data_IF_446800887527
#
_entry.id   IF_446800887527
#
_cell.length_a   1.000
_cell.length_b   1.000
_cell.length_c   1.000
_cell.angle_alpha   90.00
_cell.angle_beta   90.00
_cell.angle_gamma   90.00
#
_symmetry.space_group_name_H-M   'P 1'
#
loop_
_entity.id
_entity.type
_entity.pdbx_description
1 polymer ?
#
# COMPACT_ATOMS: atom_id res chain seq x y z
N UNK A 1 -3.69 -75.08 59.95
CA UNK A 1 -4.45 -75.31 58.53
C UNK A 1 -4.33 -74.10 58.03
N UNK A 2 -3.21 -73.22 57.77
CA UNK A 2 -3.46 -71.97 57.20
C UNK A 2 -4.09 -71.88 55.97
N UNK A 3 -4.74 -70.42 56.06
CA UNK A 3 -5.34 -69.95 54.82
C UNK A 3 -4.72 -68.44 55.04
N UNK A 4 -4.23 -67.77 54.34
CA UNK A 4 -3.72 -66.07 54.49
C UNK A 4 -4.44 -66.00 52.95
N UNK A 5 -5.52 -65.42 53.23
CA UNK A 5 -6.13 -64.04 51.65
C UNK A 5 -5.05 -63.17 51.56
N UNK A 6 -4.61 -63.21 50.18
CA UNK A 6 -3.27 -62.16 49.77
C UNK A 6 -4.16 -61.16 48.91
N UNK A 7 -4.72 -60.29 49.74
CA UNK A 7 -5.48 -59.04 48.48
C UNK A 7 -3.79 -58.46 47.76
N UNK A 8 -4.02 -58.46 46.76
CA UNK A 8 -2.70 -57.75 45.82
C UNK A 8 -3.86 -56.35 45.22
N UNK A 9 -3.52 -55.30 45.67
CA UNK A 9 -3.84 -53.98 45.39
C UNK A 9 -2.86 -53.23 44.81
N UNK A 10 -2.98 -53.59 42.83
CA UNK A 10 -2.29 -53.11 42.05
C UNK A 10 -2.36 -51.17 42.04
N UNK A 11 -1.72 -50.97 43.00
CA UNK A 11 -1.19 -49.29 42.86
C UNK A 11 -1.04 -48.85 41.38
N UNK A 12 -1.88 -48.09 40.71
CA UNK A 12 -1.76 -47.53 39.72
C UNK A 12 -1.15 -46.12 40.11
N UNK A 13 0.40 -46.08 40.03
CA UNK A 13 0.49 -44.92 40.28
C UNK A 13 0.36 -43.91 38.47
N UNK A 14 -0.48 -43.00 38.70
CA UNK A 14 -0.66 -41.90 37.91
C UNK A 14 0.37 -40.93 38.08
N UNK A 15 1.27 -41.04 37.01
CA UNK A 15 2.15 -40.05 36.69
C UNK A 15 0.84 -38.90 36.92
N UNK A 16 1.05 -37.78 37.40
CA UNK A 16 0.66 -36.85 37.91
C UNK A 16 1.89 -35.70 36.68
N UNK A 17 1.48 -35.75 35.50
CA UNK A 17 2.18 -34.72 34.46
C UNK A 17 1.67 -33.22 35.03
N UNK A 18 2.89 -32.71 35.73
CA UNK A 18 2.32 -31.38 36.73
C UNK A 18 2.38 -30.25 35.52
N UNK A 19 1.58 -30.21 34.75
CA UNK A 19 1.45 -28.55 34.57
C UNK A 19 1.28 -27.49 35.60
N UNK A 20 2.23 -27.00 35.50
CA UNK A 20 2.51 -25.52 37.12
C UNK A 20 1.70 -25.28 36.15
N UNK A 21 0.53 -24.36 36.65
CA UNK A 21 -0.84 -23.55 36.41
C UNK A 21 -0.12 -21.70 35.18
N UNK A 22 -0.66 -21.45 34.45
CA UNK A 22 -0.40 -20.32 33.52
C UNK A 22 -0.03 -19.31 34.42
N UNK A 23 1.02 -19.00 34.42
CA UNK A 23 2.04 -17.71 35.19
C UNK A 23 1.28 -16.12 34.34
N UNK A 24 0.43 -15.28 34.75
CA UNK A 24 0.24 -13.83 33.63
C UNK A 24 0.97 -13.02 34.67
N UNK A 25 1.81 -12.55 34.82
CA UNK A 25 2.33 -11.26 34.93
C UNK A 25 3.42 -10.41 33.94
N UNK A 26 3.86 -9.22 34.33
CA UNK A 26 4.36 -8.42 33.49
C UNK A 26 6.06 -9.26 33.41
N UNK A 27 6.37 -8.91 32.65
CA UNK A 27 7.96 -9.22 32.27
C UNK A 27 7.99 -10.24 31.94
N UNK A 28 6.86 -11.35 32.00
CA UNK A 28 6.42 -12.63 31.72
C UNK A 28 6.20 -13.31 30.53
N UNK A 29 6.71 -14.40 29.70
CA UNK A 29 6.11 -15.02 28.49
C UNK A 29 4.88 -15.88 28.51
N UNK A 30 4.43 -16.08 27.80
CA UNK A 30 3.13 -17.57 27.78
C UNK A 30 3.88 -18.73 27.48
N UNK A 31 5.06 -18.45 26.07
CA UNK A 31 5.43 -19.49 25.60
C UNK A 31 6.66 -18.30 24.85
N UNK A 32 8.06 -19.74 24.96
CA UNK A 32 9.38 -19.27 24.52
C UNK A 32 10.07 -19.98 24.09
N UNK A 33 10.83 -20.00 22.96
CA UNK A 33 12.07 -20.65 21.97
C UNK A 33 11.00 -21.49 21.51
N UNK A 34 11.46 -21.96 20.04
CA UNK A 34 11.21 -23.28 19.24
C UNK A 34 11.39 -24.24 19.76
N UNK A 35 10.24 -25.13 19.71
CA UNK A 35 10.59 -26.93 20.10
C UNK A 35 9.99 -27.12 18.89
N UNK A 36 9.74 -27.39 17.98
CA UNK A 36 9.45 -28.08 17.03
C UNK A 36 9.01 -27.36 15.34
N UNK A 37 8.85 -28.43 14.59
CA UNK A 37 8.88 -27.78 13.47
C UNK A 37 7.27 -28.84 12.36
N UNK A 38 6.75 -28.33 11.62
CA UNK A 38 5.61 -28.83 10.66
C UNK A 38 6.65 -29.72 9.64
N UNK A 39 5.59 -30.13 9.04
CA UNK A 39 6.22 -30.69 7.98
C UNK A 39 6.26 -29.60 6.61
N UNK A 40 5.75 -28.72 6.42
CA UNK A 40 5.69 -27.76 5.43
C UNK A 40 6.25 -26.45 6.02
N UNK A 41 7.70 -27.05 6.93
CA UNK A 41 8.95 -26.01 7.53
C UNK A 41 8.96 -24.53 8.69
N UNK A 42 7.10 -24.52 8.65
CA UNK A 42 6.67 -24.02 9.78
C UNK A 42 7.14 -23.99 10.92
N UNK A 43 7.85 -23.03 11.73
CA UNK A 43 9.01 -23.73 13.22
C UNK A 43 7.43 -23.18 14.27
N UNK A 44 7.19 -24.19 15.05
CA UNK A 44 6.06 -23.93 16.82
C UNK A 44 6.88 -23.35 17.90
N UNK A 45 6.80 -22.55 18.40
CA UNK A 45 6.76 -22.01 20.06
C UNK A 45 7.00 -23.56 20.66
N UNK A 46 7.91 -23.54 21.99
CA UNK A 46 7.39 -24.40 23.02
C UNK A 46 6.30 -23.87 23.86
N UNK A 47 5.35 -24.68 24.46
CA UNK A 47 4.32 -24.33 25.20
C UNK A 47 4.54 -23.62 26.84
N UNK A 48 5.93 -24.04 27.19
CA UNK A 48 6.23 -23.29 28.33
C UNK A 48 6.93 -21.64 28.30
N UNK A 49 6.29 -21.10 29.59
CA UNK A 49 6.30 -19.83 30.38
C UNK A 49 7.85 -19.40 30.56
N UNK A 50 8.46 -18.49 30.26
CA UNK A 50 9.84 -18.16 30.81
C UNK A 50 9.70 -16.45 31.66
N UNK A 51 10.41 -15.65 32.10
CA UNK A 51 10.55 -14.93 32.44
C UNK A 51 11.27 -14.18 31.13
N UNK A 52 10.92 -12.69 30.71
CA UNK A 52 11.80 -12.24 29.76
C UNK A 52 12.24 -11.66 29.83
N UNK A 53 13.77 -11.91 28.63
CA UNK A 53 15.02 -11.68 28.25
C UNK A 53 15.43 -10.44 28.03
N UNK A 54 16.32 -9.97 28.73
CA UNK A 54 16.90 -8.89 27.76
C UNK A 54 17.74 -9.07 26.68
N UNK A 55 17.45 -8.63 25.42
CA UNK A 55 18.38 -9.08 24.50
C UNK A 55 19.70 -8.10 24.67
N UNK A 56 20.69 -8.39 23.61
CA UNK A 56 22.09 -7.75 24.01
C UNK A 56 21.67 -6.64 22.57
N UNK A 57 22.37 -5.58 22.83
CA UNK A 57 22.51 -4.35 21.63
C UNK A 57 22.09 -4.55 20.04
N UNK A 58 23.17 -5.65 19.28
CA UNK A 58 22.80 -5.86 18.59
C UNK A 58 21.27 -6.59 17.87
N UNK A 59 20.36 -7.61 19.01
CA UNK A 59 19.59 -8.27 19.04
C UNK A 59 18.46 -6.84 18.98
N UNK A 60 18.96 -6.07 20.26
CA UNK A 60 17.88 -5.10 20.28
C UNK A 60 17.54 -4.09 19.19
N UNK A 61 18.94 -3.43 18.61
CA UNK A 61 18.68 -2.99 17.21
C UNK A 61 17.41 -3.73 16.11
N UNK A 62 17.68 -4.63 16.01
CA UNK A 62 17.31 -6.03 15.39
C UNK A 62 15.69 -5.51 15.74
N UNK A 63 15.07 -6.39 16.72
CA UNK A 63 14.10 -5.72 16.84
C UNK A 63 13.31 -4.87 16.96
N UNK A 64 14.17 -3.49 16.93
CA UNK A 64 13.61 -1.73 16.83
C UNK A 64 13.27 -1.65 15.21
N UNK A 65 14.03 -2.60 14.61
CA UNK A 65 13.61 -2.08 13.18
C UNK A 65 12.93 -2.48 12.54
N UNK A 66 11.90 -3.75 13.48
CA UNK A 66 10.67 -3.90 12.65
C UNK A 66 9.15 -3.70 13.47
N UNK A 67 10.02 -3.85 15.09
CA UNK A 67 8.88 -3.66 16.24
C UNK A 67 9.33 -2.37 16.98
N UNK A 68 9.15 -1.20 16.80
CA UNK A 68 10.01 0.20 17.32
C UNK A 68 9.12 -0.13 18.73
N UNK A 69 7.83 -0.23 18.90
CA UNK A 69 7.04 -0.17 20.09
C UNK A 69 7.89 -0.84 21.22
N UNK A 70 8.74 -1.91 21.15
CA UNK A 70 9.15 -3.20 21.95
C UNK A 70 10.76 -2.35 22.78
N UNK A 71 10.50 -2.41 23.66
CA UNK A 71 11.05 -1.54 23.95
C UNK A 71 12.52 -2.88 25.58
N UNK A 72 13.11 -2.63 26.24
CA UNK A 72 13.80 -3.08 27.19
C UNK A 72 13.61 -5.02 26.93
N UNK A 73 13.02 -6.04 28.11
CA UNK A 73 13.29 -7.39 27.80
C UNK A 73 12.03 -7.88 26.72
N UNK A 74 12.17 -8.96 26.13
CA UNK A 74 11.95 -9.68 25.22
C UNK A 74 11.45 -11.05 25.03
N UNK A 75 10.03 -11.69 24.99
CA UNK A 75 9.47 -13.21 25.23
C UNK A 75 10.05 -13.88 23.76
N UNK A 76 11.15 -13.14 22.83
CA UNK A 76 11.58 -13.78 21.61
C UNK A 76 13.13 -14.43 21.44
N UNK A 77 13.16 -14.95 21.39
CA UNK A 77 14.45 -15.32 20.73
C UNK A 77 14.97 -14.40 19.23
N UNK A 78 16.34 -14.59 18.67
CA UNK A 78 16.91 -14.25 17.80
C UNK A 78 15.80 -14.64 16.25
N UNK A 79 15.91 -16.41 16.80
CA UNK A 79 15.12 -17.20 15.39
C UNK A 79 13.83 -16.86 15.62
N UNK A 80 13.35 -16.75 16.81
CA UNK A 80 11.69 -16.41 17.00
C UNK A 80 11.32 -15.27 15.73
N UNK A 81 12.15 -14.16 16.21
CA UNK A 81 12.26 -13.08 16.02
C UNK A 81 12.37 -12.42 13.93
N UNK A 82 13.46 -13.22 13.19
CA UNK A 82 13.73 -13.77 12.01
C UNK A 82 12.69 -14.32 11.43
N UNK A 83 11.92 -15.55 12.31
CA UNK A 83 10.50 -15.81 12.00
C UNK A 83 9.41 -15.24 11.36
N UNK A 84 9.71 -14.56 12.28
CA UNK A 84 8.63 -13.38 12.79
C UNK A 84 8.13 -12.69 11.61
N UNK A 85 9.59 -11.67 11.32
CA UNK A 85 9.82 -10.91 9.78
C UNK A 85 9.57 -11.31 8.56
N UNK A 86 10.30 -12.89 8.91
CA UNK A 86 9.71 -13.69 7.46
C UNK A 86 8.33 -13.92 6.92
N UNK A 87 7.35 -14.24 8.51
CA UNK A 87 6.02 -14.22 8.19
C UNK A 87 5.47 -12.80 7.55
N UNK A 88 5.62 -11.87 8.62
CA UNK A 88 4.90 -10.16 8.41
C UNK A 88 5.16 -9.87 7.02
N UNK A 89 6.77 -10.32 6.41
CA UNK A 89 7.18 -9.57 4.86
C UNK A 89 6.28 -10.02 4.12
N UNK A 90 5.74 -11.29 3.94
CA UNK A 90 4.69 -11.79 2.47
C UNK A 90 3.46 -10.71 2.93
N UNK A 91 3.19 -10.13 3.80
CA UNK A 91 2.12 -9.30 3.42
C UNK A 91 2.26 -7.61 3.22
N UNK A 92 3.24 -7.71 3.70
CA UNK A 92 4.19 -5.87 3.28
C UNK A 92 4.05 -5.79 2.07
N UNK A 93 4.23 -6.20 0.62
CA UNK A 93 3.71 -5.74 -0.30
C UNK A 93 2.39 -5.36 -0.38
N UNK A 94 1.40 -5.83 0.26
CA UNK A 94 -0.12 -5.30 -0.01
C UNK A 94 -1.19 -3.86 0.88
N UNK A 95 0.14 -3.77 2.11
CA UNK A 95 -0.41 -3.07 2.89
C UNK A 95 0.84 -1.60 2.98
N UNK A 96 1.81 -1.61 2.13
CA UNK A 96 2.69 -0.91 1.66
C UNK A 96 2.17 0.92 1.45
N UNK A 97 1.33 0.59 0.81
CA UNK A 97 0.70 1.82 0.46
C UNK A 97 0.05 2.62 1.16
N UNK A 98 0.01 2.30 2.46
CA UNK A 98 -0.23 2.71 3.54
C UNK A 98 0.10 2.68 5.27
N UNK A 99 1.62 3.43 5.25
CA UNK A 99 2.75 2.84 6.26
C UNK A 99 1.62 3.00 7.53
N UNK A 100 1.12 3.84 7.88
CA UNK A 100 -0.26 3.83 9.05
C UNK A 100 -0.51 1.79 9.30
N UNK A 101 -1.45 1.82 8.18
CA UNK A 101 -2.07 0.32 8.27
C UNK A 101 -1.27 -0.71 8.55
N UNK A 102 -0.27 -0.37 7.95
CA UNK A 102 1.02 -1.38 7.87
C UNK A 102 1.95 -1.47 9.26
N UNK A 103 1.95 -0.48 9.87
CA UNK A 103 2.32 -0.64 11.30
C UNK A 103 1.86 -0.93 12.27
N UNK A 104 0.53 -0.49 12.18
CA UNK A 104 -0.52 -1.19 13.49
C UNK A 104 -0.48 -2.49 13.27
N UNK A 105 -0.67 -3.43 11.61
CA UNK A 105 -0.68 -4.79 11.61
C UNK A 105 0.97 -5.46 11.72
N UNK A 106 1.96 -4.63 11.93
CA UNK A 106 2.75 -5.28 12.24
C UNK A 106 3.11 -5.31 13.92
N UNK A 107 2.52 -3.92 14.14
CA UNK A 107 2.61 -4.12 16.45
C UNK A 107 1.82 -5.20 16.36
N UNK A 108 0.19 -5.69 15.64
CA UNK A 108 -0.05 -7.02 16.25
C UNK A 108 0.73 -7.98 16.60
N UNK A 109 1.54 -8.39 15.41
CA UNK A 109 2.81 -10.07 15.50
C UNK A 109 3.17 -9.36 16.39
N UNK A 110 4.54 -8.25 16.45
CA UNK A 110 5.09 -7.86 17.48
C UNK A 110 4.76 -8.38 19.03
N UNK A 111 3.45 -7.79 19.51
CA UNK A 111 2.84 -8.39 20.60
C UNK A 111 3.15 -9.39 20.75
N UNK A 112 2.48 -10.01 19.58
CA UNK A 112 1.92 -11.75 20.08
C UNK A 112 3.25 -12.34 20.36
N UNK A 113 4.56 -11.85 19.66
CA UNK A 113 5.99 -12.68 19.58
C UNK A 113 6.71 -12.25 20.71
N UNK A 114 7.09 -11.26 20.51
CA UNK A 114 7.89 -10.43 21.57
C UNK A 114 8.08 -9.45 22.70
N UNK A 115 6.87 -8.96 23.26
CA UNK A 115 6.31 -8.57 24.03
C UNK A 115 6.96 -9.01 25.55
N UNK A 116 7.32 -7.93 26.16
CA UNK A 116 7.90 -8.71 27.41
C UNK A 116 6.86 -8.97 27.99
N UNK A 117 5.93 -8.82 28.27
CA UNK A 117 4.41 -8.94 28.71
C UNK A 117 3.54 -10.03 28.36
N UNK A 118 4.05 -10.55 27.43
CA UNK A 118 2.85 -11.37 26.53
C UNK A 118 2.24 -12.30 27.29
N UNK A 119 2.45 -12.58 28.55
CA UNK A 119 1.64 -13.55 29.04
C UNK A 119 0.47 -13.10 29.78
N UNK A 120 0.36 -11.74 29.85
CA UNK A 120 -0.90 -11.08 30.37
C UNK A 120 -2.01 -10.76 29.55
N UNK A 121 -1.86 -11.01 28.26
CA UNK A 121 -2.59 -11.24 27.07
C UNK A 121 -2.81 -12.35 25.78
N UNK A 122 -1.60 -13.23 26.16
CA UNK A 122 -1.77 -14.89 25.61
C UNK A 122 -1.98 -15.91 27.01
N UNK A 123 -2.80 -16.95 26.41
CA UNK A 123 -3.17 -17.87 27.10
C UNK A 123 -2.64 -19.27 26.05
N UNK A 124 -1.89 -20.42 26.62
CA UNK A 124 -1.54 -21.38 25.54
C UNK A 124 -2.83 -22.37 25.81
N UNK A 125 -3.46 -22.50 24.82
CA UNK A 125 -4.85 -23.39 25.36
C UNK A 125 -4.70 -24.91 25.13
N UNK A 126 -4.29 -25.10 23.75
CA UNK A 126 -3.82 -26.60 23.21
C UNK A 126 -2.10 -26.64 22.68
N UNK A 127 -1.70 -27.86 22.79
CA UNK A 127 -0.46 -28.26 22.05
C UNK A 127 -0.23 -29.70 22.01
N UNK A 128 0.66 -29.37 21.11
CA UNK A 128 0.63 -30.74 20.17
C UNK A 128 2.10 -31.73 20.18
N UNK A 129 2.24 -32.67 20.15
CA UNK A 129 3.49 -33.61 20.28
C UNK A 129 4.19 -33.41 18.18
N UNK A 130 5.21 -32.35 18.44
CA UNK A 130 5.72 -33.21 17.16
C UNK A 130 7.31 -33.16 17.31
N UNK A 131 7.68 -34.38 16.16
CA UNK A 131 9.32 -34.00 16.90
C UNK A 131 9.53 -34.84 17.92
N UNK A 132 8.70 -35.51 18.84
CA UNK A 132 9.02 -35.78 20.43
C UNK A 132 9.14 -34.59 21.21
N UNK A 133 9.14 -33.48 20.58
CA UNK A 133 8.80 -32.17 21.71
C UNK A 133 7.18 -31.67 21.46
N UNK A 134 6.83 -31.36 22.64
CA UNK A 134 5.56 -30.73 22.79
C UNK A 134 5.95 -29.00 22.62
N UNK A 135 4.32 -28.77 21.61
CA UNK A 135 4.65 -27.22 20.89
C UNK A 135 3.16 -26.68 21.08
N UNK A 136 3.66 -25.23 20.83
CA UNK A 136 1.90 -24.81 20.74
C UNK A 136 1.42 -25.25 19.69
N UNK A 137 -0.14 -25.44 19.60
CA UNK A 137 -1.11 -25.57 18.91
C UNK A 137 -2.24 -25.21 18.59
N UNK A 138 -2.31 -23.98 20.03
CA UNK A 138 -3.54 -22.90 19.94
C UNK A 138 -3.39 -22.46 20.66
N UNK A 139 -3.68 -21.09 20.63
CA UNK A 139 -3.74 -19.62 21.85
C UNK A 139 -5.06 -19.10 21.83
N UNK A 140 -5.22 -18.33 23.00
CA UNK A 140 -5.75 -17.44 23.27
C UNK A 140 -5.26 -16.07 22.90
N UNK A 141 -5.42 -14.96 21.94
CA UNK A 141 -4.96 -13.75 22.50
C UNK A 141 -5.73 -12.34 22.77
N UNK A 142 -5.78 -11.86 23.82
CA UNK A 142 -7.01 -10.99 24.60
C UNK A 142 -6.19 -9.43 23.81
N UNK A 143 -6.97 -9.02 23.27
CA UNK A 143 -6.90 -7.77 22.79
C UNK A 143 -8.11 -6.90 22.59
N UNK A 144 -7.86 -5.72 23.17
CA UNK A 144 -8.94 -4.51 23.24
C UNK A 144 -9.57 -4.37 21.95
N UNK A 145 -11.13 -4.31 21.98
CA UNK A 145 -11.74 -4.11 20.52
C UNK A 145 -11.54 -2.40 20.19
N UNK A 146 -11.04 -1.89 20.95
CA UNK A 146 -10.27 -0.36 20.00
C UNK A 146 -9.42 -0.43 19.23
N UNK A 147 -8.04 -1.66 19.87
CA UNK A 147 -7.01 -1.55 18.46
C UNK A 147 -7.45 -2.88 17.64
N UNK A 148 -8.47 -3.51 17.73
CA UNK A 148 -9.02 -4.20 16.53
C UNK A 148 -9.61 -3.37 15.27
N UNK A 149 -10.95 -2.43 15.80
CA UNK A 149 -11.33 -1.49 15.49
C UNK A 149 -10.15 -0.49 14.78
N UNK A 150 -9.10 0.23 14.99
CA UNK A 150 -8.30 1.06 14.69
C UNK A 150 -7.45 0.24 13.73
N UNK A 151 -7.06 -0.77 13.76
CA UNK A 151 -6.35 -1.15 12.82
C UNK A 151 -6.99 -1.57 11.61
N UNK A 152 -8.28 -2.42 11.81
CA UNK A 152 -9.35 -2.45 10.57
C UNK A 152 -9.70 -0.90 9.65
N UNK A 153 -9.91 -0.37 10.06
CA UNK A 153 -10.44 1.29 9.85
C UNK A 153 -9.08 1.96 9.04
N UNK A 154 -7.69 1.54 9.73
CA UNK A 154 -6.30 2.05 8.97
C UNK A 154 -6.06 1.44 7.51
N UNK A 155 -6.95 -0.13 7.76
CA UNK A 155 -6.46 -0.76 6.47
C UNK A 155 -7.12 -0.97 5.28
N UNK A 156 -8.71 -1.00 5.36
CA UNK A 156 -9.83 -1.17 5.08
C UNK A 156 -9.89 -0.47 3.38
N UNK A 157 -9.36 0.33 3.34
CA UNK A 157 -9.57 1.23 2.15
C UNK A 157 -8.13 1.13 1.29
N UNK A 158 -7.12 0.46 1.62
CA UNK A 158 -5.63 0.18 1.39
C UNK A 158 -5.66 -0.77 -0.02
N UNK A 159 -5.11 -0.28 -0.99
CA UNK A 159 -5.02 -1.20 -2.00
C UNK A 159 -3.77 -1.67 -2.89
N UNK A 160 -3.74 -2.81 -2.93
CA UNK A 160 -2.75 -3.11 -3.83
C UNK A 160 -2.47 -2.96 -5.29
N UNK A 161 -1.52 -2.10 -4.79
CA UNK A 161 -0.89 -1.15 -5.97
C UNK A 161 -1.09 -1.93 -7.49
N UNK A 162 -0.61 -2.69 -7.69
CA UNK A 162 -0.53 -3.46 -8.78
C UNK A 162 -1.92 -4.24 -9.34
N UNK A 163 -3.09 -4.30 -8.47
CA UNK A 163 -3.86 -4.32 -8.86
C UNK A 163 -5.15 -4.06 -9.01
N UNK A 164 -5.30 -2.58 -7.95
CA UNK A 164 -6.21 -1.90 -7.26
C UNK A 164 -7.30 -2.61 -7.32
N UNK A 165 -7.04 -3.53 -6.41
CA UNK A 165 -8.20 -4.49 -5.54
C UNK A 165 -7.63 -4.56 -4.04
N UNK A 166 -8.83 -4.32 -3.43
CA UNK A 166 -8.24 -3.89 -1.57
C UNK A 166 -7.33 -4.87 -1.23
N UNK A 167 -6.30 -4.71 -0.54
CA UNK A 167 -5.38 -5.15 0.19
C UNK A 167 -5.97 -6.44 0.83
N UNK A 168 -7.07 -6.02 2.13
CA UNK A 168 -7.80 -6.96 2.97
C UNK A 168 -8.36 -8.22 2.25
N UNK A 169 -8.50 -8.38 0.71
CA UNK A 169 -9.10 -9.05 0.19
C UNK A 169 -8.20 -10.10 0.17
N UNK A 170 -6.89 -10.23 0.43
CA UNK A 170 -5.60 -10.97 0.53
C UNK A 170 -5.07 -11.32 1.78
N UNK A 171 -4.96 -10.30 2.68
CA UNK A 171 -4.49 -10.41 3.69
C UNK A 171 -5.56 -10.49 4.63
N UNK A 172 -6.56 -10.51 4.71
CA UNK A 172 -7.63 -10.71 5.35
C UNK A 172 -8.97 -11.32 4.98
N UNK A 173 -8.92 -12.04 4.09
CA UNK A 173 -9.86 -13.27 3.54
C UNK A 173 -10.70 -12.19 2.46
N UNK A 174 -10.90 -10.95 2.39
CA UNK A 174 -12.01 -10.02 2.37
C UNK A 174 -13.12 -9.49 3.65
N UNK A 175 -12.50 -9.62 5.07
CA UNK A 175 -12.86 -9.57 5.94
C UNK A 175 -13.67 -8.02 5.84
N UNK A 176 -15.06 -7.99 6.07
CA UNK A 176 -16.00 -6.40 5.95
C UNK A 176 -15.55 -5.80 7.80
N UNK A 177 -15.24 -6.51 8.51
CA UNK A 177 -14.91 -5.74 10.04
C UNK A 177 -13.76 -6.33 10.35
N UNK A 178 -13.35 -6.11 11.54
CA UNK A 178 -11.98 -6.39 12.67
C UNK A 178 -11.90 -7.90 13.05
N UNK A 179 -13.52 -7.97 13.58
CA UNK A 179 -13.25 -9.57 14.37
C UNK A 179 -13.18 -10.38 13.07
N UNK A 180 -14.17 -10.57 11.24
CA UNK A 180 -13.59 -11.32 10.28
C UNK A 180 -12.48 -11.25 10.18
N UNK A 181 -11.56 -9.92 10.04
CA UNK A 181 -9.81 -9.99 9.97
C UNK A 181 -9.52 -11.16 10.98
N UNK A 182 -9.42 -10.55 11.90
CA UNK A 182 -8.98 -11.37 13.14
C UNK A 182 -9.30 -13.10 13.15
N UNK A 183 -10.36 -13.48 12.59
CA UNK A 183 -10.79 -14.50 12.58
C UNK A 183 -10.03 -15.76 11.67
N UNK A 184 -10.01 -14.63 10.22
CA UNK A 184 -8.79 -14.70 9.18
C UNK A 184 -7.58 -15.42 9.51
N UNK A 185 -6.79 -14.10 9.87
CA UNK A 185 -5.72 -14.17 10.23
C UNK A 185 -5.17 -15.26 11.17
N UNK A 186 -6.36 -15.17 12.56
CA UNK A 186 -6.12 -16.43 13.28
C UNK A 186 -6.24 -17.63 13.39
N UNK A 187 -6.70 -18.08 11.84
CA UNK A 187 -7.50 -19.70 11.70
C UNK A 187 -5.71 -20.33 11.39
N UNK A 188 -5.94 -21.68 11.62
CA UNK A 188 -4.39 -22.69 11.51
C UNK A 188 -4.33 -22.81 10.33
N UNK A 189 -3.21 -22.48 9.71
CA UNK A 189 -2.84 -22.63 7.89
C UNK A 189 -2.90 -23.71 7.64
N UNK A 190 -3.62 -24.29 6.64
CA UNK A 190 -3.27 -25.97 6.22
C UNK A 190 -2.15 -26.01 5.42
N UNK A 191 -1.01 -27.31 5.47
CA UNK A 191 0.56 -27.34 5.10
C UNK A 191 0.45 -26.61 3.66
N UNK A 192 1.69 -26.36 3.59
CA UNK A 192 1.92 -25.22 2.30
C UNK A 192 1.22 -24.23 2.39
N UNK A 193 0.45 -23.64 2.95
CA UNK A 193 -0.15 -21.97 2.85
C UNK A 193 -0.04 -20.84 3.63
N UNK A 194 0.41 -19.77 3.27
CA UNK A 194 0.46 -19.05 3.72
C UNK A 194 -0.49 -18.31 4.72
N UNK A 195 -0.22 -17.90 6.38
CA UNK A 195 -0.77 -18.02 7.76
C UNK A 195 -0.17 -18.99 8.91
N UNK A 196 -1.16 -18.43 9.90
CA UNK A 196 -0.88 -19.10 11.17
C UNK A 196 -0.34 -20.00 10.95
N UNK A 197 0.67 -20.89 12.32
CA UNK A 197 1.16 -22.07 11.96
C UNK A 197 0.63 -22.92 12.95
N UNK A 198 -0.17 -22.00 13.74
CA UNK A 198 -1.51 -23.08 14.92
C UNK A 198 -2.34 -21.72 14.93
N UNK A 199 -3.63 -22.62 15.71
CA UNK A 199 -5.08 -21.81 16.03
C UNK A 199 -4.63 -20.12 16.34
N UNK A 200 -5.07 -18.91 16.13
CA UNK A 200 -4.76 -17.94 17.02
C UNK A 200 -6.32 -17.57 17.33
N UNK A 201 -7.17 -17.85 18.36
CA UNK A 201 -8.50 -17.73 18.77
C UNK A 201 -8.28 -15.70 19.54
N UNK A 202 -8.63 -14.86 19.01
CA UNK A 202 -8.22 -13.31 19.53
C UNK A 202 -9.83 -12.90 20.84
N UNK A 203 -9.86 -12.83 20.99
CA UNK A 203 -10.68 -11.94 22.12
C UNK A 203 -10.56 -11.04 22.52
N UNK A 204 -11.90 -10.36 22.80
CA UNK A 204 -12.15 -8.61 23.24
C UNK A 204 -11.80 -8.63 24.83
N UNK A 205 -12.11 -9.67 25.95
CA UNK A 205 -11.80 -9.51 26.98
C UNK A 205 -11.28 -10.50 27.30
N UNK A 206 -10.70 -10.15 29.02
CA UNK A 206 -10.06 -10.88 29.33
C UNK A 206 -10.74 -11.77 30.64
N UNK A 207 -10.65 -13.28 31.26
CA UNK A 207 -11.25 -13.95 31.64
C UNK A 207 -11.20 -13.46 33.97
N UNK A 208 -12.37 -12.56 34.13
CA UNK A 208 -12.56 -11.73 35.28
C UNK A 208 -11.49 -12.17 36.32
N UNK A 209 -11.45 -13.40 36.80
CA UNK A 209 -10.68 -13.77 37.91
C UNK A 209 -9.23 -13.99 37.72
N UNK A 210 -8.64 -13.33 36.20
CA UNK A 210 -7.17 -14.19 35.88
C UNK A 210 -6.17 -12.65 36.21
N UNK A 211 -5.05 -13.21 36.16
CA UNK A 211 -4.39 -11.41 36.24
C UNK A 211 -4.11 -11.02 34.98
N UNK A 212 -4.79 -11.50 33.81
CA UNK A 212 -4.64 -11.12 32.38
C UNK A 212 -5.54 -10.20 32.07
N UNK A 213 -4.74 -9.21 31.00
CA UNK A 213 -5.20 -7.86 30.59
C UNK A 213 -4.97 -8.18 29.07
N UNK A 214 -6.13 -7.71 28.62
CA UNK A 214 -5.84 -7.29 26.93
C UNK A 214 -4.71 -6.59 26.16
N UNK A 215 -4.11 -6.88 25.01
CA UNK A 215 -3.20 -5.90 24.81
C UNK A 215 -3.65 -4.38 24.40
N UNK A 216 -3.53 -3.54 24.95
CA UNK A 216 -4.07 -2.20 24.63
C UNK A 216 -3.11 -1.24 24.19
N UNK A 217 -2.44 -1.35 23.09
CA UNK A 217 -1.81 -0.25 22.59
C UNK A 217 -2.50 0.68 21.72
N UNK A 218 -1.92 1.92 21.33
CA UNK A 218 -2.32 2.62 20.65
C UNK A 218 -2.79 2.32 18.95
N UNK A 219 -3.43 2.74 18.15
CA UNK A 219 -3.16 2.32 17.30
C UNK A 219 -2.89 3.82 15.95
N UNK A 220 -2.33 4.05 14.94
CA UNK A 220 -2.12 5.03 14.23
C UNK A 220 -3.03 5.14 12.85
N UNK A 221 -3.85 6.55 12.98
CA UNK A 221 -4.56 6.34 11.99
C UNK A 221 -4.44 6.89 10.57
N UNK A 222 -4.85 6.37 9.31
CA UNK A 222 -4.44 6.49 8.33
C UNK A 222 -4.17 8.21 7.77
N UNK A 223 -5.14 9.02 8.43
CA UNK A 223 -5.11 10.20 8.41
C UNK A 223 -4.20 10.99 9.15
N UNK A 224 -3.76 10.43 10.16
CA UNK A 224 -2.26 11.28 10.34
C UNK A 224 -0.99 11.55 9.31
N UNK A 225 -0.53 12.46 9.90
CA UNK A 225 0.44 13.19 9.24
C UNK A 225 1.98 12.52 9.86
N UNK A 226 1.80 11.90 10.72
CA UNK A 226 3.43 10.88 11.43
C UNK A 226 3.82 9.63 10.20
N UNK A 227 2.94 9.15 9.72
CA UNK A 227 2.54 7.66 9.06
C UNK A 227 1.31 7.84 7.74
N UNK A 228 1.93 9.00 6.88
CA UNK A 228 0.73 9.65 6.12
C UNK A 228 0.45 8.90 4.95
N UNK A 229 -0.88 8.25 4.58
CA UNK A 229 -0.68 7.10 3.46
C UNK A 229 -1.23 8.13 2.36
N UNK A 230 -1.01 7.31 1.36
CA UNK A 230 -1.93 7.48 0.22
C UNK A 230 -3.04 8.14 0.03
N UNK A 231 -3.67 9.01 -0.56
CA UNK A 231 -5.10 9.59 -1.05
C UNK A 231 -5.72 8.49 -1.08
N UNK A 232 -4.83 7.94 -2.13
CA UNK A 232 -5.89 6.25 -2.75
C UNK A 232 -6.26 4.84 -1.59
N UNK A 233 -5.37 5.16 -1.26
CA UNK A 233 -5.34 4.60 0.35
C UNK A 233 -6.29 4.58 1.41
N UNK A 234 -6.30 6.04 1.63
CA UNK A 234 -7.18 6.16 2.77
C UNK A 234 -7.64 7.59 2.49
N UNK A 235 -8.71 7.86 2.46
CA UNK A 235 -9.75 9.34 2.15
C UNK A 235 -9.29 10.08 3.34
N UNK A 236 -9.44 9.74 4.83
CA UNK A 236 -8.89 11.12 5.47
C UNK A 236 -7.76 11.30 5.48
N UNK A 237 -7.02 11.26 4.55
CA UNK A 237 -5.65 11.36 4.26
C UNK A 237 -5.21 12.98 3.77
N UNK A 238 -4.59 14.03 4.34
CA UNK A 238 -4.61 15.20 4.33
C UNK A 238 -4.14 15.39 2.73
N UNK A 239 -3.72 14.17 2.01
CA UNK A 239 -3.22 14.52 0.70
C UNK A 239 -4.43 14.39 -0.10
N UNK A 240 -5.18 14.27 0.30
CA UNK A 240 -6.79 14.60 -0.52
C UNK A 240 -7.53 15.21 -0.18
N UNK A 241 -6.63 16.78 0.32
CA UNK A 241 -7.29 17.32 0.16
C UNK A 241 -6.98 18.03 -0.91
N UNK A 242 -7.98 19.03 -1.97
CA UNK A 242 -7.18 19.43 -3.05
C UNK A 242 -6.84 20.64 -2.76
N UNK A 243 -5.66 21.35 -3.29
CA UNK A 243 -5.65 22.91 -3.38
C UNK A 243 -6.59 24.24 -3.68
N UNK A 244 -6.94 24.92 -2.42
CA UNK A 244 -8.14 25.67 -3.06
C UNK A 244 -8.05 26.53 -4.49
N UNK A 245 -9.47 26.39 -4.82
CA UNK A 245 -8.98 26.46 -6.44
C UNK A 245 -8.26 27.24 -6.89
N UNK A 246 -7.40 27.76 -7.71
CA UNK A 246 -6.12 28.44 -8.13
C UNK A 246 -7.53 29.53 -8.41
N UNK A 247 -7.18 31.07 -8.13
CA UNK A 247 -8.09 32.50 -9.32
C UNK A 247 -8.00 31.66 -10.76
N UNK A 248 -9.42 31.76 -11.45
CA UNK A 248 -9.26 31.29 -12.71
C UNK A 248 -8.20 32.54 -13.56
N UNK A 249 -7.74 31.49 -14.56
CA UNK A 249 -6.38 32.28 -15.25
C UNK A 249 -7.34 33.85 -15.80
N UNK A 250 -6.57 34.94 -15.04
CA UNK A 250 -6.94 36.06 -15.58
C UNK A 250 -6.75 36.12 -17.07
N UNK A 251 -7.87 35.87 -17.98
CA UNK A 251 -8.11 36.34 -18.90
C UNK A 251 -7.27 37.52 -19.90
N UNK A 252 -6.17 37.05 -20.00
CA UNK A 252 -5.06 38.07 -20.78
C UNK A 252 -6.01 39.55 -21.39
N UNK A 253 -5.80 40.67 -21.20
CA UNK A 253 -7.01 41.38 -21.47
C UNK A 253 -6.63 41.81 -22.93
N UNK A 254 -7.54 41.30 -23.85
CA UNK A 254 -7.63 41.77 -25.34
C UNK A 254 -7.94 43.09 -25.25
N UNK A 255 -7.13 44.00 -25.79
CA UNK A 255 -7.17 45.19 -26.26
C UNK A 255 -8.72 45.49 -26.81
N UNK A 256 -9.17 46.14 -25.96
CA UNK A 256 -10.68 46.95 -26.32
C UNK A 256 -10.70 48.05 -25.83
N UNK A 257 -11.12 49.24 -27.13
CA UNK A 257 -11.34 50.46 -26.49
C UNK A 257 -12.82 51.03 -26.12
N UNK A 258 -13.30 51.46 -24.87
CA UNK A 258 -14.66 51.94 -24.82
C UNK A 258 -14.78 53.50 -25.45
N UNK A 259 -15.20 53.32 -26.77
CA UNK A 259 -16.28 54.83 -27.30
C UNK A 259 -17.39 54.78 -26.67
N UNK A 260 -17.89 55.61 -25.71
CA UNK A 260 -18.81 55.73 -25.04
C UNK A 260 -19.75 54.40 -24.80
N UNK A 261 -20.83 54.26 -25.02
CA UNK A 261 -21.78 52.94 -24.57
C UNK A 261 -21.30 51.88 -25.45
N UNK A 262 -20.24 51.74 -26.22
CA UNK A 262 -20.03 50.91 -27.07
C UNK A 262 -18.30 50.02 -26.52
N UNK A 263 -18.61 49.06 -26.29
CA UNK A 263 -17.14 48.49 -26.30
C UNK A 263 -17.05 47.38 -27.47
N UNK A 264 -16.16 47.97 -28.07
CA UNK A 264 -15.50 47.73 -29.33
C UNK A 264 -13.94 46.75 -29.07
N UNK A 265 -13.98 45.34 -30.01
CA UNK A 265 -12.66 44.85 -29.68
C UNK A 265 -11.53 45.32 -30.70
N UNK A 266 -10.31 45.46 -30.24
CA UNK A 266 -9.61 46.23 -31.26
C UNK A 266 -9.42 45.18 -32.93
N UNK A 267 -9.65 43.89 -32.65
CA UNK A 267 -10.05 42.95 -33.74
C UNK A 267 -11.04 43.80 -34.88
N UNK A 268 -12.35 44.42 -34.21
CA UNK A 268 -13.42 44.56 -35.09
C UNK A 268 -12.77 45.95 -35.92
N UNK A 269 -12.13 46.59 -35.61
CA UNK A 269 -11.35 47.83 -35.64
C UNK A 269 -10.50 47.46 -36.92
N UNK A 270 -9.57 46.43 -36.66
CA UNK A 270 -8.67 45.97 -37.46
C UNK A 270 -9.52 45.58 -38.95
N UNK A 271 -10.52 44.52 -38.62
CA UNK A 271 -10.88 44.19 -39.62
C UNK A 271 -12.20 45.23 -40.23
N UNK A 272 -12.80 46.41 -39.58
CA UNK A 272 -13.32 47.32 -40.43
C UNK A 272 -12.67 47.82 -41.35
N UNK A 273 -11.45 48.60 -41.13
CA UNK A 273 -10.04 49.43 -41.41
C UNK A 273 -9.90 48.37 -42.52
N UNK A 274 -9.69 47.26 -42.79
CA UNK A 274 -8.98 46.28 -44.02
C UNK A 274 -10.14 45.99 -45.05
N UNK A 275 -11.45 46.07 -44.20
CA UNK A 275 -12.46 46.27 -45.33
C UNK A 275 -12.37 47.28 -46.36
N UNK A 276 -12.85 48.56 -45.45
CA UNK A 276 -12.78 50.17 -46.37
C UNK A 276 -11.69 50.16 -46.73
N UNK A 277 -10.16 49.55 -46.67
CA UNK A 277 -9.30 49.83 -47.70
C UNK A 277 -8.99 48.83 -49.10
N UNK A 278 -9.99 47.88 -48.86
CA UNK A 278 -10.08 46.72 -50.06
C UNK A 278 -11.28 47.23 -51.07
N UNK A 279 -12.69 47.52 -50.46
CA UNK A 279 -13.47 48.45 -51.01
C UNK A 279 -13.36 49.65 -51.40
N UNK A 280 -12.28 50.66 -51.34
CA UNK A 280 -11.50 51.86 -51.84
C UNK A 280 -10.62 51.71 -52.56
N UNK A 281 -9.78 50.78 -52.98
CA UNK A 281 -8.83 49.79 -53.83
C UNK A 281 -9.72 49.11 -54.75
N UNK A 282 -10.77 48.56 -54.31
CA UNK A 282 -11.74 48.21 -55.56
C UNK A 282 -12.51 49.32 -56.59
N UNK A 283 -12.94 50.35 -56.01
CA UNK A 283 -13.22 51.64 -56.19
C UNK A 283 -12.59 52.32 -57.20
N UNK A 284 -11.32 52.53 -56.83
CA UNK A 284 -10.38 53.35 -57.11
C UNK A 284 -9.72 52.65 -58.28
N UNK A 285 -9.93 51.47 -58.09
CA UNK A 285 -9.09 50.43 -59.84
C UNK A 285 -10.50 50.55 -60.43
N UNK A 286 -11.33 50.09 -60.18
CA UNK A 286 -12.47 50.72 -61.15
C UNK A 286 -12.84 51.71 -61.72
N UNK A 287 -12.41 53.14 -60.85
CA UNK A 287 -12.54 54.45 -61.38
C UNK A 287 -11.27 55.17 -62.25
N UNK A 288 -10.42 54.73 -62.14
CA UNK A 288 -8.81 54.25 -62.80
C UNK A 288 -9.10 53.99 -63.95
N UNK A 289 -9.37 52.21 -63.78
CA UNK A 289 -9.22 51.40 -65.31
C UNK A 289 -10.65 51.95 -66.08
N UNK A 290 -11.75 52.88 -65.91
CA UNK A 290 -12.71 53.69 -66.75
C UNK A 290 -11.64 54.63 -67.10
N UNK A 291 -10.92 55.38 -66.58
CA UNK A 291 -10.38 56.87 -66.98
C UNK A 291 -9.22 55.91 -68.05
N UNK A 292 -8.69 54.83 -68.05
CA UNK A 292 -7.41 54.25 -68.36
C UNK A 292 -8.13 54.03 -70.21
N UNK A 293 -9.02 53.58 -69.89
CA UNK A 293 -10.12 53.99 -71.37
C UNK A 293 -10.50 54.82 -72.16
N UNK A 294 -10.25 55.70 -72.00
CA UNK A 294 -10.55 57.11 -72.07
C UNK A 294 -9.19 57.70 -72.18
N UNK A 295 -8.03 57.41 -72.49
CA UNK A 295 -6.84 57.50 -73.13
C UNK A 295 -5.87 56.93 -73.49
N UNK A 296 -5.90 56.32 -74.48
CA UNK A 296 -4.78 56.07 -75.83
C UNK A 296 -5.37 55.60 -77.16
N UNK A 297 -5.32 56.16 -78.25
CA UNK A 297 -6.09 55.57 -79.53
C UNK A 297 -6.31 54.37 -79.85
N UNK A 298 -7.39 53.63 -80.61
CA UNK A 298 -7.36 52.25 -81.25
C UNK A 298 -6.47 52.55 -82.41
N UNK A 299 -5.73 51.24 -83.18
CA UNK A 299 -4.59 51.70 -84.07
C UNK A 299 -4.61 50.03 -84.43
N UNK A 300 -5.22 49.18 -84.26
CA UNK A 300 -5.03 47.81 -85.99
C UNK A 300 -3.55 47.76 -85.68
N UNK A 301 -3.69 45.97 -85.85
CA UNK A 301 -3.74 44.97 -86.38
C UNK A 301 -3.41 43.61 -85.74
N UNK A 302 -3.94 42.84 -87.15
CA UNK A 302 -4.52 40.66 -87.07
C UNK A 302 -2.98 40.20 -86.74
N UNK A 303 -3.39 38.96 -85.93
CA UNK A 303 -2.89 37.89 -86.42
C UNK A 303 -1.38 37.69 -86.33
N UNK A 304 -0.84 36.66 -85.78
CA UNK A 304 -1.42 34.91 -86.47
C UNK A 304 -0.14 34.17 -85.33
N UNK A 305 -0.75 32.87 -85.30
CA UNK A 305 -0.31 32.06 -85.15
C UNK A 305 1.15 31.03 -84.75
N UNK A 306 1.85 30.78 -83.77
CA UNK A 306 2.51 29.10 -83.55
C UNK A 306 2.12 28.77 -82.56
N UNK A 307 1.58 27.75 -81.86
CA UNK A 307 1.68 26.19 -82.15
C UNK A 307 3.20 26.13 -80.82
N UNK A 308 3.57 25.68 -79.49
CA UNK A 308 2.78 23.95 -79.79
C UNK A 308 2.39 23.69 -77.96
N UNK A 309 1.98 23.02 -77.80
CA UNK A 309 1.65 21.75 -77.08
C UNK A 309 2.82 21.22 -75.92
N UNK A 310 2.31 20.45 -75.42
CA UNK A 310 1.11 19.36 -74.88
C UNK A 310 1.24 19.34 -73.25
N UNK A 311 0.29 18.97 -72.60
CA UNK A 311 -0.86 18.00 -71.97
C UNK A 311 -0.03 17.26 -71.32
N UNK A 312 -1.00 16.54 -70.16
CA UNK A 312 -0.55 15.07 -69.61
C UNK A 312 -0.38 15.14 -68.10
N UNK A 313 -1.11 14.79 -67.06
CA UNK A 313 -1.03 14.57 -66.04
C UNK A 313 -0.60 12.83 -65.66
N UNK A 314 0.18 12.47 -64.83
CA UNK A 314 0.42 11.79 -64.13
C UNK A 314 1.81 11.56 -63.14
N UNK A 315 1.34 11.05 -61.53
CA UNK A 315 1.78 10.31 -60.47
C UNK A 315 3.09 9.85 -60.81
N UNK A 316 3.58 10.53 -59.54
CA UNK A 316 4.34 9.11 -58.88
C UNK A 316 5.82 9.64 -57.59
N UNK A 317 5.84 9.21 -56.89
CA UNK A 317 6.81 8.86 -55.79
C UNK A 317 7.20 9.47 -54.56
N UNK A 318 7.13 8.36 -53.61
CA UNK A 318 8.10 8.31 -52.24
C UNK A 318 7.49 8.79 -50.76
N UNK A 319 7.21 8.14 -49.94
CA UNK A 319 7.42 6.91 -48.77
C UNK A 319 8.77 8.55 -48.24
N UNK A 320 8.93 8.96 -47.10
CA UNK A 320 9.91 8.63 -46.49
C UNK A 320 9.91 8.51 -44.88
N UNK A 321 10.03 7.66 -44.54
CA UNK A 321 10.28 7.30 -42.93
C UNK A 321 11.28 7.87 -42.62
N UNK A 322 11.03 8.92 -41.27
CA UNK A 322 12.49 8.86 -40.20
C UNK A 322 11.66 8.63 -38.99
N UNK A 323 12.59 7.31 -38.52
CA UNK A 323 12.39 6.63 -37.25
C UNK A 323 13.76 7.05 -36.36
N UNK A 324 13.64 7.96 -35.62
CA UNK A 324 14.53 8.68 -34.42
C UNK A 324 14.60 7.08 -33.10
N UNK A 325 15.84 6.30 -33.63
CA UNK A 325 16.08 5.52 -32.18
C UNK A 325 17.19 5.52 -31.39
N UNK A 326 16.63 6.91 -30.27
CA UNK A 326 17.32 6.72 -29.29
C UNK A 326 17.98 6.11 -28.52
N UNK A 327 18.79 5.52 -28.77
CA UNK A 327 19.49 4.62 -27.36
C UNK A 327 19.98 5.65 -26.32
N UNK A 328 19.92 5.11 -24.92
CA UNK A 328 20.31 6.45 -23.62
C UNK A 328 20.79 4.89 -22.81
N UNK A 329 21.73 4.90 -22.82
CA UNK A 329 22.59 4.14 -21.97
C UNK A 329 23.00 4.85 -20.52
N UNK A 330 22.06 5.02 -19.65
CA UNK A 330 22.04 5.58 -18.44
C UNK A 330 22.67 5.37 -17.59
N UNK A 331 24.04 4.92 -17.27
CA UNK A 331 25.13 4.87 -16.01
C UNK A 331 24.24 4.92 -14.55
N UNK A 332 23.57 4.00 -13.70
CA UNK A 332 22.66 4.31 -12.60
C UNK A 332 23.90 4.69 -11.80
N UNK A 333 23.61 5.69 -10.81
CA UNK A 333 24.26 5.82 -9.59
C UNK A 333 24.39 4.57 -8.68
N UNK A 334 25.31 4.49 -7.85
CA UNK A 334 25.47 3.15 -6.69
C UNK A 334 24.25 3.02 -5.92
N UNK A 335 23.58 4.60 -5.57
CA UNK A 335 22.61 4.53 -4.86
C UNK A 335 21.27 3.32 -5.57
N UNK A 336 21.06 3.60 -6.53
CA UNK A 336 20.05 3.02 -7.18
C UNK A 336 20.40 1.49 -7.68
N UNK A 337 21.66 0.84 -7.17
CA UNK A 337 22.09 -0.13 -7.53
C UNK A 337 21.29 -1.32 -6.30
N UNK A 338 21.59 -0.73 -4.60
CA UNK A 338 21.16 -0.25 -3.64
C UNK A 338 19.96 -1.09 -3.42
N UNK A 339 18.83 0.54 -4.14
CA UNK A 339 17.37 -0.01 -4.38
C UNK A 339 16.64 -1.57 -5.11
N UNK A 340 17.72 -1.77 -6.30
CA UNK A 340 17.35 -3.01 -6.59
C UNK A 340 18.28 -4.27 -6.09
N UNK A 341 18.57 -3.79 -5.01
CA UNK A 341 18.87 -5.39 -4.34
C UNK A 341 18.01 -5.53 -3.03
N UNK A 342 17.02 -4.81 -2.92
CA UNK A 342 16.03 -4.82 -2.17
C UNK A 342 15.04 -5.50 -2.09
N UNK A 343 14.50 -5.56 -3.30
CA UNK A 343 13.17 -6.44 -4.16
C UNK A 343 13.52 -7.67 -4.56
N UNK A 344 14.75 -8.21 -4.23
CA UNK A 344 15.16 -9.96 -4.55
C UNK A 344 14.68 -10.70 -3.42
#
# INVERSE_FOLDING_TARGET
MNQVMISFSVLVSSSLNSHSAPIHSNDYCAMYDICGQRTDGKVLNCPYGSLSVKPDDLFSAKIQSLCPTITGNVCCTETQFDTLRSQVQQAVPFLVGCPACLRNFLNLFCELSCSPNQSLFINVTSVAEVGGNLTVDGIDYHITDMFGEGLYESCKEVKFGTMNTRAINFVGGGAQNFREWFAFIGQKAPPGFPGSPYAINFKSSSPELSAMAPMNLSTYSCGDTSLGCSCGDCPSSPACSSPEPLPPPHEEDSCSFRLGPLKVRCIELSMALLYILLVSSFFGWATFSRTRDITQPDGSSESLVRLLEGDGINSELKESTLGVKGKRHAHLSPVQRYMATFYK
#
